data_IF_233787144108
#
_entry.id   IF_233787144108
#
_cell.length_a   1.000
_cell.length_b   1.000
_cell.length_c   1.000
_cell.angle_alpha   90.00
_cell.angle_beta   90.00
_cell.angle_gamma   90.00
#
_symmetry.space_group_name_H-M   'P 1'
#
loop_
_entity.id
_entity.type
_entity.pdbx_description
1 polymer ?
#
# COMPACT_ATOMS: atom_id res chain seq x y z
N UNK A 1 26.29 -8.70 -3.08
CA UNK A 1 24.46 -8.93 -3.87
C UNK A 1 23.98 -9.88 -2.59
N UNK A 2 22.74 -10.33 -2.56
CA UNK A 2 21.80 -10.53 -1.75
C UNK A 2 20.79 -10.56 -2.40
N UNK A 3 19.50 -10.49 -1.25
CA UNK A 3 18.33 -11.37 -1.60
C UNK A 3 17.31 -9.56 -1.38
N UNK A 4 15.99 -10.07 -1.54
CA UNK A 4 14.81 -8.77 -1.31
C UNK A 4 14.58 -9.18 0.50
N UNK A 5 14.69 -10.18 0.58
CA UNK A 5 15.07 -10.59 2.47
C UNK A 5 16.08 -10.00 3.14
N UNK A 6 16.93 -9.44 2.93
CA UNK A 6 18.22 -8.45 3.48
C UNK A 6 17.45 -7.06 3.32
N UNK A 7 16.27 -6.67 2.45
CA UNK A 7 15.88 -5.27 3.09
C UNK A 7 14.76 -5.41 3.90
N UNK A 8 14.06 -6.45 4.22
CA UNK A 8 13.24 -6.47 5.38
C UNK A 8 12.25 -8.03 5.11
N UNK A 9 11.47 -7.92 5.77
CA UNK A 9 10.42 -9.20 5.81
C UNK A 9 9.25 -9.54 5.23
N UNK A 10 9.29 -9.68 4.14
CA UNK A 10 8.11 -10.51 3.20
C UNK A 10 7.00 -10.93 3.73
N UNK A 11 5.81 -10.63 4.11
CA UNK A 11 4.79 -10.67 4.62
C UNK A 11 3.64 -11.33 3.00
N UNK A 12 2.80 -12.21 3.22
CA UNK A 12 1.97 -13.11 2.67
C UNK A 12 0.50 -12.16 3.27
N UNK A 13 -0.54 -11.99 2.43
CA UNK A 13 -1.60 -11.48 2.77
C UNK A 13 -2.67 -12.37 2.91
N UNK A 14 -3.73 -12.58 3.22
CA UNK A 14 -5.06 -13.33 3.83
C UNK A 14 -5.93 -12.75 3.22
N UNK A 15 -7.36 -13.62 3.04
CA UNK A 15 -8.75 -13.13 3.12
C UNK A 15 -9.39 -13.98 3.99
N UNK A 16 -10.02 -13.22 4.86
CA UNK A 16 -11.33 -14.03 5.05
C UNK A 16 -12.75 -14.26 4.92
N UNK A 17 -12.93 -15.47 5.11
CA UNK A 17 -14.23 -16.06 4.83
C UNK A 17 -15.49 -15.04 4.38
N UNK A 18 -15.47 -14.73 3.29
CA UNK A 18 -16.44 -14.14 2.53
C UNK A 18 -17.94 -14.29 2.80
N UNK A 19 -17.98 -15.62 3.70
CA UNK A 19 -19.67 -16.32 3.50
C UNK A 19 -19.57 -15.55 5.10
N UNK A 20 -18.74 -15.26 6.64
CA UNK A 20 -18.85 -14.62 7.43
C UNK A 20 -18.86 -13.30 7.66
N UNK A 21 -19.84 -12.76 7.62
CA UNK A 21 -20.36 -10.95 7.48
C UNK A 21 -19.48 -10.16 8.78
N UNK A 22 -19.60 -11.04 9.61
CA UNK A 22 -19.01 -10.58 10.84
C UNK A 22 -17.46 -10.40 10.97
N UNK A 23 -17.27 -11.35 9.40
CA UNK A 23 -15.22 -10.93 9.78
C UNK A 23 -15.09 -9.55 9.14
N UNK A 24 -16.16 -8.75 8.33
CA UNK A 24 -15.82 -7.55 7.65
C UNK A 24 -16.77 -6.32 8.51
N UNK A 25 -16.09 -5.17 8.22
CA UNK A 25 -16.90 -3.79 8.92
C UNK A 25 -16.32 -2.62 7.69
N UNK A 26 -17.01 -1.62 8.10
CA UNK A 26 -16.55 -0.41 7.44
C UNK A 26 -16.08 0.48 8.40
N UNK A 27 -15.51 0.01 9.76
CA UNK A 27 -14.88 0.57 10.51
C UNK A 27 -14.04 -0.57 11.83
N UNK A 28 -12.95 -0.50 11.20
CA UNK A 28 -12.05 -1.63 11.84
C UNK A 28 -10.29 -1.27 11.32
N UNK A 29 -10.02 -2.86 11.29
CA UNK A 29 -8.69 -2.97 10.80
C UNK A 29 -8.51 -3.24 9.20
N UNK A 30 -7.62 -2.24 8.81
CA UNK A 30 -7.47 -1.51 7.38
C UNK A 30 -7.30 -2.81 6.57
N UNK A 31 -7.95 -2.83 5.37
CA UNK A 31 -7.99 -4.75 4.95
C UNK A 31 -7.66 -4.11 2.98
N UNK A 32 -6.56 -3.67 2.77
CA UNK A 32 -6.33 -3.38 1.21
C UNK A 32 -5.92 -4.95 0.29
N UNK A 33 -7.05 -4.39 -0.91
CA UNK A 33 -6.94 -5.20 -2.01
C UNK A 33 -5.99 -4.24 -2.84
N UNK A 34 -5.69 -5.14 -4.28
CA UNK A 34 -5.09 -4.77 -5.69
C UNK A 34 -5.93 -3.57 -6.27
N UNK A 35 -7.48 -4.08 -5.96
CA UNK A 35 -8.54 -2.74 -6.68
C UNK A 35 -8.24 -1.54 -5.83
N UNK A 36 -8.06 -1.60 -4.81
CA UNK A 36 -7.85 -0.40 -3.74
C UNK A 36 -6.65 0.63 -4.70
N UNK A 37 -5.67 -0.22 -4.38
CA UNK A 37 -4.61 0.62 -5.46
C UNK A 37 -4.94 0.87 -6.74
N UNK A 38 -5.86 0.09 -7.32
CA UNK A 38 -5.97 0.28 -8.69
C UNK A 38 -6.77 1.71 -8.64
N UNK A 39 -8.09 2.08 -7.62
CA UNK A 39 -8.60 3.02 -7.51
C UNK A 39 -7.96 4.63 -7.33
N UNK A 40 -7.42 4.55 -6.45
CA UNK A 40 -6.16 5.48 -5.66
C UNK A 40 -4.65 4.76 -5.92
N UNK A 41 -4.40 5.79 -7.17
CA UNK A 41 -2.66 5.47 -6.94
C UNK A 41 -1.96 6.53 -6.37
N UNK A 42 -2.39 6.68 -5.55
CA UNK A 42 -1.36 7.06 -4.18
C UNK A 42 -0.18 6.86 -3.57
N UNK A 43 0.94 7.15 -3.51
CA UNK A 43 1.66 6.77 -2.72
C UNK A 43 1.33 5.80 -1.69
N UNK A 44 0.76 6.40 -0.36
CA UNK A 44 0.74 6.64 0.79
C UNK A 44 -0.93 6.15 0.99
N UNK A 45 -0.99 4.80 1.55
CA UNK A 45 -2.60 4.47 1.53
C UNK A 45 -2.74 3.69 3.32
N UNK A 46 -4.22 4.08 3.75
CA UNK A 46 -4.14 4.12 5.13
C UNK A 46 -5.42 3.19 5.21
N UNK A 47 -6.43 3.28 4.10
CA UNK A 47 -7.67 2.01 4.46
C UNK A 47 -7.88 2.05 2.74
N UNK A 48 -8.74 1.04 2.81
CA UNK A 48 -9.25 0.09 1.21
C UNK A 48 -10.57 0.72 1.64
N UNK A 49 -11.80 -0.39 0.70
CA UNK A 49 -12.80 -0.15 0.55
C UNK A 49 -13.26 -0.82 1.53
N UNK A 50 -13.25 -1.80 2.26
CA UNK A 50 -13.78 -2.44 3.45
C UNK A 50 -12.09 -2.49 4.27
N UNK A 51 -13.22 -3.28 5.68
CA UNK A 51 -12.09 -3.08 6.60
C UNK A 51 -12.40 -5.25 7.52
N UNK A 52 -11.38 -5.25 7.86
CA UNK A 52 -11.55 -6.55 8.55
C UNK A 52 -11.40 -6.17 10.18
N UNK A 53 -12.82 -6.95 11.14
CA UNK A 53 -12.63 -7.16 12.09
C UNK A 53 -11.76 -8.02 12.61
N UNK A 54 -11.15 -7.84 14.01
CA UNK A 54 -10.25 -8.46 14.71
C UNK A 54 -10.72 -9.74 14.78
N UNK A 55 -11.96 -10.53 14.91
CA UNK A 55 -12.15 -11.91 14.86
C UNK A 55 -11.92 -12.25 12.94
N UNK A 56 -11.94 -11.37 12.21
CA UNK A 56 -11.88 -11.88 10.69
C UNK A 56 -10.00 -11.65 10.54
N UNK A 57 -9.55 -10.71 11.10
CA UNK A 57 -7.85 -11.28 11.41
C UNK A 57 -7.93 -12.17 11.88
N UNK A 58 -8.21 -12.54 13.14
CA UNK A 58 -7.94 -13.73 13.85
C UNK A 58 -8.21 -15.42 13.22
N UNK A 59 -9.32 -14.73 12.73
CA UNK A 59 -9.58 -16.74 11.66
C UNK A 59 -9.04 -16.71 9.99
N UNK A 60 -8.43 -15.46 9.97
CA UNK A 60 -7.98 -16.39 8.72
C UNK A 60 -6.45 -16.00 8.49
N UNK A 61 -5.71 -15.98 7.44
CA UNK A 61 -3.92 -16.23 7.06
C UNK A 61 -3.71 -14.41 6.96
N UNK A 62 -4.40 -13.34 6.91
CA UNK A 62 -4.41 -12.20 7.50
C UNK A 62 -3.15 -11.73 8.11
N UNK A 63 -2.46 -10.64 8.24
CA UNK A 63 -1.63 -10.38 8.90
C UNK A 63 -1.21 -8.88 8.93
N UNK A 64 -1.74 -8.28 10.07
CA UNK A 64 -1.80 -6.81 10.50
C UNK A 64 0.03 -6.45 10.19
N UNK A 65 0.39 -5.68 9.66
CA UNK A 65 1.98 -5.10 9.38
C UNK A 65 1.71 -3.53 9.65
N UNK A 66 3.01 -3.02 10.21
CA UNK A 66 3.13 -1.64 10.66
C UNK A 66 2.86 -0.56 9.88
N UNK A 67 2.86 0.57 9.96
CA UNK A 67 3.19 1.92 8.88
C UNK A 67 4.46 1.67 8.46
N UNK A 68 4.59 1.98 7.18
CA UNK A 68 6.18 2.08 6.74
C UNK A 68 5.94 0.75 5.85
N UNK A 69 5.03 -0.23 5.87
CA UNK A 69 5.71 -1.80 5.24
C UNK A 69 5.22 -1.09 3.97
N UNK A 70 6.40 -1.40 2.78
CA UNK A 70 5.55 -1.73 1.43
C UNK A 70 5.10 -2.49 0.64
N UNK A 71 3.71 -2.06 0.60
CA UNK A 71 2.68 -3.06 -0.06
C UNK A 71 3.28 -3.32 -1.75
N UNK A 72 2.91 -4.58 -2.26
CA UNK A 72 3.31 -4.70 -3.98
C UNK A 72 2.56 -6.08 -4.03
N UNK A 73 1.15 -5.79 -4.96
CA UNK A 73 0.73 -6.57 -5.73
C UNK A 73 1.75 -8.10 -6.25
N UNK A 74 0.99 -9.06 -6.04
CA UNK A 74 1.88 -10.15 -6.33
C UNK A 74 0.97 -10.68 -7.75
N UNK A 75 -0.21 -10.58 -7.87
CA UNK A 75 -1.07 -10.72 -9.05
C UNK A 75 -2.13 -9.81 -9.39
N UNK A 76 -3.22 -10.10 -10.35
CA UNK A 76 -4.08 -9.62 -10.87
C UNK A 76 -4.48 -7.61 -10.91
N UNK A 77 -3.12 -7.07 -11.06
CA UNK A 77 -2.57 -7.35 -11.63
C UNK A 77 -1.11 -7.52 -11.14
N UNK A 78 -0.25 -8.09 -11.14
CA UNK A 78 1.80 -7.38 -10.10
C UNK A 78 1.88 -6.08 -10.53
N UNK A 79 2.24 -5.33 -9.39
CA UNK A 79 3.14 -4.35 -9.44
C UNK A 79 2.49 -2.92 -8.96
N UNK A 80 1.49 -3.41 -8.65
CA UNK A 80 0.78 -2.03 -7.82
C UNK A 80 1.37 -2.01 -6.47
N UNK A 81 2.19 -0.73 -6.09
CA UNK A 81 3.30 -0.20 -4.87
C UNK A 81 3.09 0.45 -4.17
N UNK A 82 2.66 0.65 -3.10
CA UNK A 82 2.33 1.55 -2.31
C UNK A 82 3.03 1.49 -0.60
N UNK A 83 2.78 2.52 -0.02
CA UNK A 83 3.29 2.87 1.43
C UNK A 83 2.13 2.71 2.19
N UNK A 84 2.32 1.83 3.41
CA UNK A 84 1.28 1.89 4.58
C UNK A 84 1.57 2.84 5.12
N UNK A 85 0.62 3.86 4.99
CA UNK A 85 0.24 5.16 5.94
C UNK A 85 -0.02 5.36 7.55
N UNK A 86 -0.51 3.79 8.02
CA UNK A 86 -1.05 3.53 9.02
C UNK A 86 -0.79 1.75 9.07
N UNK A 87 -1.46 1.20 10.60
CA UNK A 87 -1.53 -0.49 10.55
C UNK A 87 -2.71 -0.71 9.44
N UNK A 88 -1.86 -1.68 8.19
CA UNK A 88 -2.55 -2.34 7.73
C UNK A 88 -2.41 -3.96 7.62
N UNK A 89 -3.69 -4.71 6.87
CA UNK A 89 -3.47 -6.05 6.52
C UNK A 89 -3.74 -5.90 4.74
N UNK A 90 -3.56 -7.11 4.44
CA UNK A 90 -3.68 -6.89 2.78
C UNK A 90 -4.48 -8.59 2.47
N UNK A 91 -5.04 -8.35 1.38
CA UNK A 91 -5.49 -9.80 1.04
C UNK A 91 -4.31 -10.42 0.12
N UNK A 92 -4.95 -11.86 -0.36
CA UNK A 92 -3.93 -12.52 -0.27
C UNK A 92 -2.96 -12.62 -1.95
N UNK A 93 -3.79 -11.21 -2.60
CA UNK A 93 -2.62 -10.88 -3.96
C UNK A 93 -1.75 -10.09 -3.56
N UNK A 94 -1.53 -9.58 -2.46
CA UNK A 94 -0.13 -9.26 -1.99
C UNK A 94 1.41 -9.47 -1.69
N UNK A 95 2.10 -9.52 -1.56
CA UNK A 95 3.66 -9.94 -1.33
C UNK A 95 4.35 -8.67 -0.45
N UNK A 96 4.05 -8.52 0.89
CA UNK A 96 4.33 -7.04 1.27
C UNK A 96 5.56 -6.74 2.07
N UNK A 97 6.25 -6.05 1.86
CA UNK A 97 8.09 -5.96 2.54
C UNK A 97 7.41 -4.68 3.39
N UNK A 98 8.07 -4.93 5.14
CA UNK A 98 8.04 -4.93 6.34
C UNK A 98 9.78 -4.48 5.95
N UNK A 99 10.43 -3.20 5.58
CA UNK A 99 11.34 -2.87 6.00
C UNK A 99 12.50 -3.09 6.78
N UNK A 100 13.67 -3.60 7.13
CA UNK A 100 14.07 -3.01 8.01
C UNK A 100 14.68 -1.67 8.16
N UNK A 101 14.76 -1.23 9.57
CA UNK A 101 15.11 0.00 9.71
C UNK A 101 16.35 1.03 9.40
N UNK A 102 16.90 0.30 8.92
CA UNK A 102 18.69 0.28 8.46
C UNK A 102 18.20 0.54 6.91
N UNK A 103 17.69 -0.50 6.45
CA UNK A 103 16.89 -0.14 4.74
C UNK A 103 15.80 1.09 4.45
N UNK A 104 14.62 1.27 5.60
CA UNK A 104 13.49 2.21 5.18
C UNK A 104 12.73 1.73 3.81
N UNK A 105 11.58 2.38 4.20
CA UNK A 105 10.63 2.04 3.14
C UNK A 105 11.32 2.67 1.82
N UNK A 106 11.80 3.73 1.54
CA UNK A 106 11.89 4.81 0.34
C UNK A 106 12.64 3.71 -0.37
N UNK A 107 13.81 3.43 -0.15
CA UNK A 107 14.48 2.07 -0.36
C UNK A 107 13.82 1.02 -1.08
N UNK A 108 13.20 0.16 -0.41
CA UNK A 108 12.61 -0.80 -0.96
C UNK A 108 11.26 -0.68 -1.80
N UNK A 109 10.77 0.90 -2.02
CA UNK A 109 9.30 1.37 -2.97
C UNK A 109 10.14 1.33 -4.22
N UNK A 110 11.53 2.54 -4.31
CA UNK A 110 11.70 2.63 -5.44
C UNK A 110 12.73 1.16 -6.02
N UNK A 111 13.40 0.37 -5.39
CA UNK A 111 13.70 -0.61 -5.69
C UNK A 111 12.80 -1.71 -5.79
N UNK A 112 12.04 -1.87 -5.49
CA UNK A 112 10.71 -2.73 -6.67
C UNK A 112 10.11 -2.19 -7.99
N UNK A 113 9.96 -0.43 -7.83
CA UNK A 113 9.93 -0.28 -8.90
C UNK A 113 10.05 -0.09 -10.35
N UNK A 114 11.67 -0.18 -9.57
CA UNK A 114 12.52 -0.20 -10.81
C UNK A 114 12.81 -1.56 -11.39
N UNK A 115 12.94 -2.54 -10.47
CA UNK A 115 12.80 -3.94 -10.84
C UNK A 115 11.33 -4.74 -11.40
N UNK A 116 10.23 -4.13 -11.48
CA UNK A 116 9.48 -4.48 -11.71
C UNK A 116 9.21 -5.11 -13.03
N UNK A 117 10.05 -5.22 -13.89
CA UNK A 117 9.64 -5.86 -15.22
C UNK A 117 10.32 -6.95 -15.03
N UNK A 118 12.01 -6.69 -14.43
CA UNK A 118 12.64 -7.99 -13.70
C UNK A 118 12.04 -9.27 -12.64
N UNK A 119 10.90 -8.69 -11.64
CA UNK A 119 9.88 -9.24 -10.54
C UNK A 119 9.00 -9.89 -11.78
N UNK A 120 8.34 -9.32 -12.59
CA UNK A 120 7.48 -9.96 -13.69
C UNK A 120 7.62 -11.04 -14.38
N UNK A 121 9.35 -10.96 -14.55
CA UNK A 121 9.70 -11.86 -15.77
C UNK A 121 9.98 -12.98 -15.08
N UNK A 122 10.27 -13.09 -13.35
CA UNK A 122 10.16 -14.54 -12.71
C UNK A 122 8.81 -15.02 -12.13
N UNK A 123 7.77 -14.35 -12.39
CA UNK A 123 6.67 -14.53 -11.84
C UNK A 123 6.22 -15.83 -12.69
N UNK A 124 5.48 -16.76 -12.42
CA UNK A 124 5.32 -18.32 -12.72
C UNK A 124 3.42 -18.03 -12.89
N UNK A 125 3.21 -19.35 -13.37
CA UNK A 125 1.97 -19.47 -13.47
C UNK A 125 1.14 -19.40 -15.16
N UNK A 126 0.55 -20.04 -15.70
CA UNK A 126 0.43 -20.67 -17.39
C UNK A 126 -1.20 -19.24 -17.93
N UNK A 127 -2.41 -19.50 -16.73
CA UNK A 127 -3.01 -18.61 -16.93
C UNK A 127 -3.51 -17.34 -16.65
N UNK A 128 -2.41 -17.07 -14.85
CA UNK A 128 -2.66 -15.89 -14.12
C UNK A 128 -0.96 -15.82 -13.59
N UNK A 129 -0.43 -15.16 -13.72
CA UNK A 129 0.89 -14.91 -13.21
C UNK A 129 0.79 -13.86 -11.86
N UNK A 130 2.07 -14.97 -11.12
CA UNK A 130 1.82 -14.59 -9.48
C UNK A 130 3.13 -14.27 -9.43
N UNK A 131 3.82 -13.78 -8.41
CA UNK A 131 5.35 -13.61 -7.87
C UNK A 131 4.63 -14.44 -6.30
N UNK A 132 5.11 -15.29 -6.04
CA UNK A 132 5.28 -16.39 -4.81
C UNK A 132 5.83 -15.59 -3.82
N UNK A 133 5.77 -15.77 -2.49
CA UNK A 133 6.06 -14.99 -1.36
C UNK A 133 8.36 -15.74 -1.65
N UNK A 134 8.48 -16.66 -2.20
CA UNK A 134 9.62 -17.57 -2.28
C UNK A 134 10.42 -16.70 -3.28
N UNK A 135 9.52 -16.45 -4.08
CA UNK A 135 10.16 -15.87 -5.74
C UNK A 135 10.72 -14.78 -4.93
N UNK A 136 9.71 -13.91 -4.70
CA UNK A 136 10.63 -12.11 -4.43
C UNK A 136 10.96 -12.41 -3.53
N UNK A 137 11.33 -12.92 -2.20
CA UNK A 137 12.10 -13.24 -1.16
C UNK A 137 13.66 -13.38 -1.66
N UNK A 138 13.71 -14.50 -2.68
CA UNK A 138 15.05 -14.64 -3.10
C UNK A 138 15.33 -14.22 -4.28
N UNK A 139 14.45 -13.29 -5.00
CA UNK A 139 14.67 -12.00 -5.77
C UNK A 139 16.16 -11.51 -5.86
N UNK A 140 17.08 -11.65 -6.82
CA UNK A 140 18.20 -11.25 -6.70
C UNK A 140 18.35 -9.35 -6.28
N UNK A 141 19.63 -9.10 -5.48
CA UNK A 141 19.33 -7.59 -5.27
C UNK A 141 20.91 -7.14 -4.83
N UNK A 142 21.37 -6.04 -5.62
CA UNK A 142 22.14 -5.55 -4.81
C UNK A 142 21.86 -4.61 -3.89
N UNK A 143 22.87 -4.64 -2.52
CA UNK A 143 22.61 -4.02 -1.12
C UNK A 143 23.62 -3.38 -1.15
N UNK A 144 23.33 -1.58 -1.07
CA UNK A 144 23.83 -1.11 -0.61
C UNK A 144 24.74 -1.06 0.59
N UNK A 145 26.10 -0.59 1.10
CA UNK A 145 26.14 -0.30 2.72
C UNK A 145 25.32 0.39 3.29
N UNK A 146 25.92 0.42 4.59
CA UNK A 146 24.58 1.22 5.43
C UNK A 146 24.47 2.73 5.53
N UNK A 147 26.20 3.63 5.05
CA UNK A 147 26.47 4.40 4.78
C UNK A 147 25.53 5.48 3.78
N UNK A 148 25.55 4.51 2.55
CA UNK A 148 24.49 4.91 1.81
C UNK A 148 23.08 4.55 1.60
N UNK A 149 22.84 3.76 2.25
CA UNK A 149 21.41 3.65 2.64
C UNK A 149 20.80 4.62 3.29
N UNK A 150 21.78 5.11 4.60
CA UNK A 150 21.41 6.05 5.40
C UNK A 150 21.10 7.38 4.91
N UNK A 151 22.06 7.78 4.06
CA UNK A 151 21.96 9.04 3.10
C UNK A 151 20.90 8.89 2.21
N UNK A 152 20.51 7.80 1.63
CA UNK A 152 19.39 8.22 0.86
C UNK A 152 17.99 8.03 1.49
N UNK A 153 18.21 7.51 2.48
CA UNK A 153 17.34 7.68 3.57
C UNK A 153 17.09 8.92 4.19
N UNK A 154 17.94 9.48 4.47
CA UNK A 154 17.89 11.31 4.84
C UNK A 154 17.13 12.51 3.79
N UNK A 155 17.97 11.93 2.31
CA UNK A 155 17.70 12.82 1.33
C UNK A 155 15.54 12.27 0.81
N UNK A 156 15.47 11.22 1.12
CA UNK A 156 14.21 10.96 0.29
C UNK A 156 13.04 11.28 1.43
N UNK A 157 13.41 10.85 2.88
CA UNK A 157 11.93 11.07 4.28
C UNK A 157 11.78 12.46 3.92
N UNK A 158 12.23 13.55 3.85
CA UNK A 158 11.48 15.11 3.80
C UNK A 158 10.82 14.64 3.00
N UNK A 159 10.99 14.33 1.30
CA UNK A 159 10.33 14.25 0.41
C UNK A 159 9.39 13.68 0.24
N UNK A 160 9.60 12.51 1.07
CA UNK A 160 7.98 11.38 1.33
C UNK A 160 7.00 11.96 2.33
N UNK A 161 7.74 12.52 3.08
CA UNK A 161 6.30 13.36 4.25
C UNK A 161 6.03 14.22 3.16
N UNK A 162 6.57 15.26 2.67
CA UNK A 162 6.39 16.09 2.14
C UNK A 162 4.58 15.62 1.29
N UNK A 163 5.47 14.69 -0.03
CA UNK A 163 4.18 13.87 -0.69
C UNK A 163 3.23 13.65 0.22
N UNK A 164 3.24 12.98 1.03
CA UNK A 164 2.44 12.35 1.86
C UNK A 164 0.89 13.60 2.29
N UNK A 165 1.58 14.31 2.71
CA UNK A 165 0.73 15.96 3.17
C UNK A 165 -0.09 16.13 1.88
N UNK A 166 0.81 16.28 0.84
CA UNK A 166 0.02 16.64 -0.24
C UNK A 166 -1.13 16.24 -0.72
N UNK A 167 -0.76 14.64 -0.66
CA UNK A 167 -1.86 13.89 -1.00
C UNK A 167 -2.74 13.73 -0.24
N UNK A 168 -2.43 13.83 1.37
CA UNK A 168 -3.99 13.76 2.59
C UNK A 168 -4.42 14.62 1.75
N UNK A 169 -3.81 16.50 1.83
CA UNK A 169 -4.65 17.74 1.41
C UNK A 169 -5.76 17.02 0.00
N UNK A 170 -5.06 16.63 -0.50
CA UNK A 170 -5.73 16.50 -1.95
C UNK A 170 -6.60 15.17 -2.21
N UNK A 171 -7.02 14.52 -0.78
CA UNK A 171 -7.96 13.54 -0.62
C UNK A 171 -9.16 14.51 0.22
N UNK A 172 -8.75 15.23 1.34
CA UNK A 172 -9.82 16.35 1.78
C UNK A 172 -10.51 17.17 0.71
N UNK A 173 -9.86 17.64 -0.25
CA UNK A 173 -10.28 18.61 -1.19
C UNK A 173 -11.07 18.38 -1.89
N UNK A 174 -11.03 16.97 -2.48
CA UNK A 174 -11.83 16.11 -3.02
C UNK A 174 -12.86 15.91 -2.38
N UNK A 175 -12.64 15.36 -0.95
CA UNK A 175 -14.17 15.39 -0.35
C UNK A 175 -14.71 16.45 -0.08
N UNK A 176 -13.94 17.83 0.27
CA UNK A 176 -14.86 19.04 0.59
C UNK A 176 -15.78 19.11 -0.89
N UNK A 177 -15.19 19.43 -2.24
CA UNK A 177 -15.87 19.56 -3.39
C UNK A 177 -16.63 18.18 -3.47
N UNK A 178 -16.33 17.05 -3.27
CA UNK A 178 -17.56 15.93 -3.23
C UNK A 178 -18.71 16.86 -2.18
N UNK A 179 -18.96 16.77 -0.89
CA UNK A 179 -19.66 17.83 -0.46
C UNK A 179 -20.23 18.50 -0.52
N UNK A 180 -19.56 19.77 -0.85
CA UNK A 180 -20.14 20.69 -1.19
C UNK A 180 -21.21 20.80 -2.54
N UNK A 181 -20.45 20.38 -4.10
CA UNK A 181 -21.09 20.72 -4.74
C UNK A 181 -22.82 20.32 -5.23
N UNK A 182 -22.84 19.15 -4.48
CA UNK A 182 -24.22 18.89 -4.46
C UNK A 182 -25.01 19.91 -3.92
N UNK A 183 -24.42 20.45 -2.63
CA UNK A 183 -25.75 21.74 -2.01
C UNK A 183 -25.46 22.69 -2.44
N UNK A 184 -24.48 22.90 -3.47
CA UNK A 184 -24.68 24.28 -4.28
C UNK A 184 -25.39 24.49 -5.59
N UNK A 185 -25.08 23.37 -6.07
CA UNK A 185 -26.49 22.83 -7.20
C UNK A 185 -28.05 22.59 -6.75
N UNK A 186 -28.07 22.51 -5.62
CA UNK A 186 -29.60 22.40 -4.99
C UNK A 186 -29.75 23.62 -4.50
N UNK A 187 -29.25 24.91 -4.20
CA UNK A 187 -29.40 25.83 -3.77
C UNK A 187 -29.43 25.82 -1.99
N UNK A 188 -28.76 24.86 -1.62
CA UNK A 188 -28.43 24.62 -0.04
C UNK A 188 -27.28 25.94 0.66
N UNK A 189 -26.80 25.88 -0.70
CA UNK A 189 -25.74 27.03 0.02
C UNK A 189 -25.74 28.37 -0.85
N UNK A 190 -26.02 29.82 -0.11
CA UNK A 190 -26.88 30.57 -0.71
C UNK A 190 -24.80 31.56 -0.98
N UNK A 191 -24.63 31.38 -2.63
CA UNK A 191 -23.18 32.07 -2.51
C UNK A 191 -23.23 33.34 -3.19
N UNK A 192 -24.66 34.09 -2.90
CA UNK A 192 -24.49 35.69 -3.28
C UNK A 192 -23.70 36.75 -2.51
N UNK A 193 -23.41 36.21 -1.77
CA UNK A 193 -22.72 37.16 -1.06
C UNK A 193 -21.13 36.87 -0.73
N UNK A 194 -20.45 35.71 -1.72
CA UNK A 194 -19.35 35.83 -1.54
C UNK A 194 -18.24 36.29 -2.63
N UNK A 195 -17.85 37.37 -2.00
CA UNK A 195 -16.89 38.01 -2.99
C UNK A 195 -15.45 37.21 -3.09
N UNK A 196 -15.54 37.33 -4.33
CA UNK A 196 -14.25 36.31 -4.88
C UNK A 196 -12.96 37.59 -5.23
#
# INVERSE_FOLDING_TARGET
MGTVSDFGNVIGGGTPSKKVEEYYTSNGIAWITPKDLSNDKSKFVAHGETDITELGLAKSSATLMPKGTVLFSSRAPIGYIAIADDQVSTNQGFKSIVPFSNVGNAFVYYYLKENLSAIENVASGSTFKEVSGSTLKNFSAVIPDNETLTEFQRFCSPLFEQQRALEYENRYLATLRDTLLPKLMNGEIDVSQVQI
#
